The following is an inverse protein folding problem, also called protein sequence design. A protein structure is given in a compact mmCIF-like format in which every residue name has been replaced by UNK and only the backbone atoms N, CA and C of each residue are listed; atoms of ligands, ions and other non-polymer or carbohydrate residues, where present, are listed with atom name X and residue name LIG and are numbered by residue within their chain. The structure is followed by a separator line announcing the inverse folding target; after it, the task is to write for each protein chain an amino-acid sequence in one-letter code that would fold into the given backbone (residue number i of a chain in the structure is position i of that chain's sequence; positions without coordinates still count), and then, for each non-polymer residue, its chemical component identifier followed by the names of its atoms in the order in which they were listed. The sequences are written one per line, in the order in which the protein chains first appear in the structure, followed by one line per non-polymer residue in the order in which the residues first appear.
data_IF_705675792818
#
_entry.id   IF_705675792818
#
_cell.length_a   1.000
_cell.length_b   1.000
_cell.length_c   1.000
_cell.angle_alpha   90.00
_cell.angle_beta   90.00
_cell.angle_gamma   90.00
#
_symmetry.space_group_name_H-M   'P 1'
#
loop_
_entity.id
_entity.type
_entity.pdbx_description
1 polymer ?
#
# COMPACT_ATOMS: atom_id res chain seq x y z
N UNK A 1 -0.28 13.08 5.60
CA UNK A 1 -0.81 12.26 3.92
C UNK A 1 -2.09 11.04 4.66
N UNK A 2 -2.14 10.38 3.35
CA UNK A 2 -3.14 8.99 3.35
C UNK A 2 -2.84 7.67 3.39
N UNK A 3 -2.43 7.20 3.48
CA UNK A 3 -2.09 5.37 2.89
C UNK A 3 -3.59 4.43 2.98
N UNK A 4 -4.48 4.60 2.08
CA UNK A 4 -5.21 3.58 2.53
C UNK A 4 -4.87 2.15 2.17
N UNK A 5 -5.31 1.00 2.71
CA UNK A 5 -5.23 -0.34 2.35
C UNK A 5 -6.14 -1.66 2.57
N UNK A 6 -6.09 -2.50 1.71
CA UNK A 6 -7.25 -3.65 2.11
C UNK A 6 -7.01 -4.63 3.39
N UNK A 7 -7.95 -3.93 4.19
CA UNK A 7 -7.91 -4.85 5.62
C UNK A 7 -8.06 -6.41 5.39
N UNK A 8 -8.27 -7.17 4.78
CA UNK A 8 -8.57 -8.47 4.50
C UNK A 8 -7.79 -8.81 3.53
N UNK A 9 -6.72 -8.27 3.32
CA UNK A 9 -5.19 -9.04 2.66
C UNK A 9 -4.07 -9.11 3.27
N UNK A 10 -3.95 -10.12 3.83
CA UNK A 10 -3.25 -10.24 4.55
C UNK A 10 -1.39 -9.87 4.57
N UNK A 11 -1.40 -9.94 3.28
CA UNK A 11 0.01 -9.45 2.36
C UNK A 11 -0.33 -8.03 2.89
N UNK A 12 -1.18 -7.26 2.21
CA UNK A 12 -1.32 -5.64 2.72
C UNK A 12 -1.25 -5.04 4.34
N UNK A 13 -1.78 -5.67 4.90
CA UNK A 13 -1.61 -5.52 6.21
C UNK A 13 -0.41 -5.95 6.78
N UNK A 14 0.64 -6.77 6.31
CA UNK A 14 1.87 -7.18 7.09
C UNK A 14 2.89 -5.95 6.00
N UNK A 15 2.99 -6.08 4.89
CA UNK A 15 3.63 -4.95 4.39
C UNK A 15 3.35 -3.23 5.15
N UNK A 16 1.66 -3.08 5.70
CA UNK A 16 1.80 -1.69 6.12
C UNK A 16 2.47 -1.41 7.45
N UNK A 17 2.71 -3.28 8.48
CA UNK A 17 3.01 -2.59 9.44
C UNK A 17 5.19 -2.54 9.14
N UNK A 18 5.20 -3.67 8.19
CA UNK A 18 6.86 -3.08 7.79
C UNK A 18 6.65 -1.51 7.39
N UNK A 19 6.25 -0.91 6.73
CA UNK A 19 6.14 0.31 6.21
C UNK A 19 5.95 1.38 7.62
N UNK A 20 5.11 1.03 8.79
CA UNK A 20 4.92 1.74 9.55
C UNK A 20 6.03 1.88 10.52
N UNK A 21 7.07 0.64 10.43
CA UNK A 21 8.11 0.81 11.17
C UNK A 21 9.41 1.49 10.64
N UNK A 22 9.21 1.49 8.98
CA UNK A 22 10.19 3.17 8.76
C UNK A 22 9.57 4.00 8.50
N UNK A 23 8.44 4.87 8.61
CA UNK A 23 7.75 6.15 9.16
C UNK A 23 8.21 7.02 10.02
N UNK A 24 9.50 6.87 10.37
CA UNK A 24 9.67 7.57 11.31
C UNK A 24 9.37 9.36 11.84
N UNK A 25 8.96 10.02 10.55
CA UNK A 25 8.45 11.02 10.97
C UNK A 25 6.70 11.25 11.20
N UNK A 26 6.17 9.73 11.28
CA UNK A 26 4.56 10.04 11.26
C UNK A 26 3.61 10.78 10.76
N UNK A 27 4.19 11.09 9.13
CA UNK A 27 3.84 12.14 8.81
C UNK A 27 2.44 11.22 7.72
N UNK A 28 2.11 10.27 7.61
CA UNK A 28 1.56 9.03 6.96
C UNK A 28 0.46 8.36 8.00
N UNK A 29 -0.63 8.85 7.32
CA UNK A 29 -1.97 7.97 8.21
C UNK A 29 -2.29 6.70 7.01
N UNK A 30 -1.69 5.55 8.34
CA UNK A 30 -2.27 4.24 7.25
C UNK A 30 -3.71 3.96 7.91
N UNK A 31 -4.28 4.27 6.82
CA UNK A 31 -6.45 3.44 7.51
C UNK A 31 -6.69 3.08 6.59
N UNK A 32 -7.11 1.89 7.00
CA UNK A 32 -7.71 0.52 6.40
C UNK A 32 -9.04 1.84 5.19
N UNK A 33 -8.97 0.91 4.07
CA UNK A 33 -9.55 1.40 3.06
C UNK A 33 -11.05 1.25 3.81
N UNK A 34 -11.47 0.09 4.11
CA UNK A 34 -13.27 0.27 4.77
C UNK A 34 -13.62 0.68 5.57
N UNK A 35 -12.22 1.40 6.06
CA UNK A 35 -12.74 2.46 7.79
C UNK A 35 -12.79 4.15 7.14
N UNK A 36 -12.47 4.32 5.76
CA UNK A 36 -12.44 5.63 5.55
C UNK A 36 -13.62 6.02 4.68
N UNK A 37 -14.00 6.75 5.37
CA UNK A 37 -15.23 7.63 4.85
C UNK A 37 -14.62 8.72 3.61
N UNK A 38 -15.35 8.20 2.40
CA UNK A 38 -14.92 9.42 1.50
C UNK A 38 -16.28 10.35 1.33
N UNK A 39 -15.37 11.78 2.06
CA UNK A 39 -16.33 13.41 1.72
C UNK A 39 -15.90 13.39 0.26
N UNK A 40 -15.49 13.27 -0.46
CA UNK A 40 -15.33 13.79 -2.22
C UNK A 40 -15.78 13.12 -2.94
N UNK A 41 -16.90 12.01 -3.13
CA UNK A 41 -17.86 11.50 -3.63
C UNK A 41 -17.34 10.54 -4.48
N UNK A 42 -16.23 10.25 -4.92
CA UNK A 42 -15.50 9.16 -5.56
C UNK A 42 -15.59 7.45 -4.62
N UNK A 43 -16.32 7.18 -5.83
CA UNK A 43 -16.25 5.63 -5.14
C UNK A 43 -14.71 4.97 -4.98
N UNK A 44 -14.32 4.76 -3.92
CA UNK A 44 -13.10 3.90 -4.37
C UNK A 44 -13.07 2.58 -3.74
N UNK A 45 -12.67 1.68 -5.17
CA UNK A 45 -12.96 0.21 -4.90
C UNK A 45 -12.03 -0.33 -3.83
N UNK A 46 -12.19 -0.76 -2.33
CA UNK A 46 -11.39 -0.84 -1.57
C UNK A 46 -10.95 -2.48 -1.27
N UNK A 47 -11.90 -3.04 -2.19
CA UNK A 47 -11.05 -4.24 -2.80
C UNK A 47 -10.02 -4.56 -3.72
N UNK A 48 -8.65 -4.96 -2.97
CA UNK A 48 -7.53 -5.36 -3.71
C UNK A 48 -6.84 -4.24 -4.31
N UNK A 49 -7.23 -3.34 -4.01
CA UNK A 49 -6.31 -1.54 -4.61
C UNK A 49 -5.93 -1.35 -3.10
N UNK A 50 -4.59 -0.32 -3.13
CA UNK A 50 -3.96 0.58 -2.41
C UNK A 50 -4.55 1.81 -2.88
N UNK A 51 -4.30 2.67 -2.13
CA UNK A 51 -4.45 4.16 -2.58
C UNK A 51 -3.98 5.32 -1.72
N UNK A 52 -3.26 6.05 -2.37
CA UNK A 52 -1.87 6.77 -1.59
C UNK A 52 -3.05 8.51 -2.01
N UNK A 53 -2.87 9.51 -1.01
CA UNK A 53 -4.18 10.38 -0.82
C UNK A 53 -3.19 11.45 -0.68
N UNK A 54 -3.04 12.44 -1.32
CA UNK A 54 -2.60 13.83 -0.82
C UNK A 54 -3.62 15.35 -0.75
N UNK A 55 -4.09 15.21 0.88
CA UNK A 55 -4.76 16.43 0.80
C UNK A 55 -4.09 17.42 0.50
N UNK A 56 -4.96 18.43 -0.21
CA UNK A 56 -4.86 19.96 -0.28
C UNK A 56 -5.90 20.49 -0.24
N UNK A 57 -5.81 21.95 -0.34
CA UNK A 57 -6.35 23.06 -0.25
C UNK A 57 -7.31 23.10 -1.82
N UNK A 58 -6.68 23.20 -2.88
CA UNK A 58 -7.12 22.63 -4.10
C UNK A 58 -7.53 21.43 -4.72
N UNK A 59 -7.88 20.78 -3.73
CA UNK A 59 -8.58 19.10 -3.82
C UNK A 59 -7.23 17.75 -4.13
N UNK A 60 -8.10 16.92 -3.94
CA UNK A 60 -7.34 15.51 -2.89
C UNK A 60 -6.44 15.26 -4.49
N UNK A 61 -5.43 14.77 -4.54
CA UNK A 61 -4.73 14.06 -5.46
C UNK A 61 -4.87 12.41 -5.08
N UNK A 62 -4.84 11.81 -5.74
CA UNK A 62 -5.30 10.38 -5.58
C UNK A 62 -4.72 9.22 -6.18
N UNK A 63 -3.66 8.33 -6.00
CA UNK A 63 -3.06 7.41 -6.85
C UNK A 63 -3.45 6.02 -6.08
N UNK A 64 -3.61 5.30 -7.23
CA UNK A 64 -4.29 3.58 -6.96
C UNK A 64 -3.17 2.72 -7.36
N UNK A 65 -3.22 1.38 -6.96
CA UNK A 65 -2.48 0.32 -7.43
C UNK A 65 -0.97 0.71 -6.98
N UNK A 66 -0.01 0.47 -8.10
CA UNK A 66 1.67 0.70 -7.56
C UNK A 66 1.86 1.79 -7.41
N UNK A 67 1.52 2.95 -8.26
CA UNK A 67 1.66 3.95 -8.29
C UNK A 67 1.07 5.01 -6.99
N UNK A 68 0.32 4.07 -6.08
CA UNK A 68 -0.19 4.64 -4.71
C UNK A 68 1.14 4.10 -3.84
N UNK A 69 1.31 2.92 -3.94
CA UNK A 69 2.59 2.36 -3.23
C UNK A 69 4.23 3.13 -3.47
N UNK A 70 4.43 3.47 -4.76
CA UNK A 70 5.58 4.00 -4.66
C UNK A 70 5.65 5.58 -4.66
N UNK A 71 4.16 6.29 -4.72
CA UNK A 71 4.43 7.42 -3.93
C UNK A 71 4.55 7.20 -2.55
N UNK A 72 4.36 6.21 -1.74
CA UNK A 72 4.16 5.68 -0.08
C UNK A 72 5.96 5.49 -0.13
N UNK A 73 6.59 4.93 -1.18
CA UNK A 73 7.99 4.87 -0.56
C UNK A 73 8.65 6.29 -0.80
N UNK A 74 8.85 6.82 -1.77
CA UNK A 74 9.03 8.42 -1.99
C UNK A 74 8.95 8.68 -0.92
N UNK A 75 8.02 8.91 0.21
CA UNK A 75 7.67 10.00 0.91
C UNK A 75 7.95 9.20 2.60
N UNK A 76 8.09 8.12 3.15
CA UNK A 76 9.03 7.73 3.64
C UNK A 76 10.64 8.19 3.94
N UNK A 77 10.24 9.10 5.18
CA UNK A 77 11.73 10.52 5.02
C UNK A 77 13.05 9.85 5.50
N UNK A 78 12.99 8.39 5.98
CA UNK A 78 14.13 8.28 6.95
C UNK A 78 15.35 6.91 6.39
N UNK A 79 14.54 6.37 4.91
CA UNK A 79 14.90 5.38 4.56
C UNK A 79 15.53 5.57 2.64
N UNK A 80 16.41 6.06 2.13
CA UNK A 80 16.97 6.44 0.93
C UNK A 80 16.86 5.00 0.24
N UNK A 81 16.63 3.81 0.50
CA UNK A 81 17.25 2.43 -0.73
C UNK A 81 15.71 2.28 -0.45
N UNK A 82 14.95 2.63 0.04
CA UNK A 82 13.20 2.63 0.09
C UNK A 82 12.56 3.38 -1.04
N UNK A 83 12.92 4.65 -0.67
CA UNK A 83 12.72 5.93 -1.49
C UNK A 83 13.33 5.67 -2.93
N UNK A 84 14.28 5.22 -3.64
CA UNK A 84 15.18 4.72 -4.78
C UNK A 84 14.07 4.08 -5.53
N UNK A 85 13.49 2.77 -4.82
CA UNK A 85 12.71 1.56 -5.37
C UNK A 85 11.81 2.76 -5.55
N UNK A 86 10.83 3.51 -5.07
CA UNK A 86 9.75 4.27 -5.51
C UNK A 86 10.12 5.23 -6.54
N UNK A 87 11.54 5.85 -6.73
CA UNK A 87 11.72 6.11 -7.95
C UNK A 87 11.93 5.53 -9.05
N UNK A 88 12.54 4.02 -9.14
CA UNK A 88 12.25 3.25 -9.85
C UNK A 88 11.21 2.93 -11.09
N UNK A 89 9.88 3.44 -10.20
CA UNK A 89 8.49 3.24 -11.22
C UNK A 89 8.54 4.33 -11.82
N UNK A 90 9.21 5.69 -11.80
CA UNK A 90 9.15 6.30 -13.16
C UNK A 90 10.14 5.88 -14.26
N UNK A 91 10.28 4.75 -14.11
CA UNK A 91 11.85 4.53 -15.27
C UNK A 91 10.54 3.35 -16.03
N UNK A 92 9.70 3.52 -17.53
CA UNK A 92 9.50 2.61 -18.27
C UNK A 92 11.13 1.83 -18.61
N UNK A 93 11.27 -0.10 -18.66
CA UNK A 93 9.69 -0.49 -18.50
C UNK A 93 9.23 -1.00 -16.62
N UNK A 94 10.16 -0.45 -16.32
CA UNK A 94 10.00 -1.34 -14.72
C UNK A 94 8.78 -1.01 -14.00
N UNK A 95 7.87 0.55 -14.65
CA UNK A 95 6.55 0.75 -14.12
C UNK A 95 5.54 -0.74 -14.74
N UNK A 96 5.60 -1.01 -16.08
CA UNK A 96 4.77 -2.17 -15.99
C UNK A 96 5.14 -3.52 -15.50
N UNK A 97 6.41 -3.86 -14.92
CA UNK A 97 6.76 -4.93 -14.18
C UNK A 97 6.02 -5.32 -12.72
N UNK A 98 5.77 -3.65 -12.06
CA UNK A 98 5.82 -3.63 -10.75
C UNK A 98 3.64 -3.60 -10.96
N UNK A 99 3.34 -3.10 -12.15
CA UNK A 99 1.95 -2.71 -12.54
C UNK A 99 1.08 -4.26 -12.11
N UNK A 100 2.30 -5.31 -13.41
CA UNK A 100 1.75 -6.73 -13.50
C UNK A 100 2.03 -7.07 -12.12
N UNK A 101 3.17 -7.22 -11.30
CA UNK A 101 3.18 -7.85 -9.82
C UNK A 101 2.16 -7.61 -9.15
N UNK A 102 1.99 -6.39 -8.75
CA UNK A 102 0.75 -5.56 -8.21
C UNK A 102 -0.47 -6.49 -8.76
N UNK A 103 -1.00 -6.63 -9.76
CA UNK A 103 -2.15 -7.25 -10.57
C UNK A 103 -1.72 -8.51 -10.39
N UNK A 104 -0.74 -9.35 -10.03
CA UNK A 104 -0.42 -11.08 -9.67
C UNK A 104 -1.15 -11.04 -8.11
N UNK A 105 -0.37 -10.31 -6.91
CA UNK A 105 -0.62 -9.72 -6.14
C UNK A 105 -2.53 -9.67 -5.45
N UNK A 106 -2.66 -8.30 -6.66
CA UNK A 106 -4.47 -8.61 -6.52
C UNK A 106 -5.15 -9.77 -6.69
N UNK A 107 -4.77 -10.54 -7.78
CA UNK A 107 -5.49 -11.63 -8.05
C UNK A 107 -5.34 -13.12 -7.44
N UNK A 108 -4.01 -13.09 -6.68
CA UNK A 108 -3.37 -14.08 -6.05
C UNK A 108 -4.17 -13.82 -4.44
N UNK A 109 -4.47 -13.09 -4.01
CA UNK A 109 -4.48 -12.53 -2.53
C UNK A 109 -5.49 -13.49 -1.24
N UNK A 110 -6.26 -14.18 -2.51
CA UNK A 110 -6.88 -15.58 -1.34
C UNK A 110 -6.02 -16.67 -1.43
N UNK A 111 -5.12 -16.83 -2.07
CA UNK A 111 -4.25 -17.89 -2.21
C UNK A 111 -2.98 -16.74 -1.04
N UNK A 112 -2.70 -16.53 -1.25
CA UNK A 112 -1.52 -15.38 -0.22
C UNK A 112 -2.20 -15.40 0.97
N UNK A 113 -3.51 -15.45 1.37
CA UNK A 113 -3.88 -14.93 2.33
C UNK A 113 -3.79 -16.38 3.19
N UNK A 114 -4.53 -17.66 2.04
CA UNK A 114 -4.35 -19.00 2.84
C UNK A 114 -2.87 -19.38 3.89
N UNK A 115 -1.89 -19.10 2.81
CA UNK A 115 -0.14 -18.77 2.92
C UNK A 115 0.16 -18.42 4.45
N UNK A 116 -0.13 -17.15 4.30
CA UNK A 116 0.59 -16.37 5.28
C UNK A 116 -0.40 -16.65 6.15
N UNK A 117 -1.79 -17.06 6.60
CA UNK A 117 -2.53 -17.43 7.81
C UNK A 117 -1.53 -19.25 8.14
N UNK A 118 -1.21 -20.07 7.32
CA UNK A 118 -0.59 -21.26 7.52
C UNK A 118 0.76 -20.70 8.23
N UNK A 119 1.49 -20.05 7.48
CA UNK A 119 2.97 -19.74 8.08
C UNK A 119 2.68 -18.82 9.55
N UNK A 120 1.77 -17.79 9.96
CA UNK A 120 1.63 -17.47 11.35
C UNK A 120 1.06 -18.54 12.42
N UNK A 121 0.46 -19.53 11.77
CA UNK A 121 -0.05 -20.44 12.86
C UNK A 121 0.60 -21.19 13.56
N UNK A 122 1.93 -21.32 12.54
CA UNK A 122 3.28 -21.95 12.75
C UNK A 122 4.27 -21.26 13.85
N UNK A 123 4.09 -20.23 14.05
CA UNK A 123 4.41 -18.85 14.81
C UNK A 123 4.03 -18.71 16.42
N UNK A 124 2.97 -18.84 16.82
CA UNK A 124 2.56 -19.33 17.98
C UNK A 124 2.58 -20.18 18.42
N UNK A 125 3.07 -21.49 18.42
CA UNK A 125 3.13 -22.76 18.64
C UNK A 125 4.23 -23.09 19.47
N UNK A 126 4.93 -21.95 19.07
CA UNK A 126 6.85 -21.60 19.98
C UNK A 126 6.31 -21.21 20.57
#
# INVERSE_FOLDING_TARGET
MIFLYDKDCGFCTDWIKFMKAFDYSCDINFIPCQDYNINSGRKLNCKSSSYFILKSKLGDKIYGGAAGVNHLLRRISSNRLLKYFGYLYLIPPINYIEDFGYYLVKNNRRRLRKIYKKANTHKNND
#
